data_IF_437184318615
#
_entry.id   IF_437184318615
#
_cell.length_a   1.000
_cell.length_b   1.000
_cell.length_c   1.000
_cell.angle_alpha   90.00
_cell.angle_beta   90.00
_cell.angle_gamma   90.00
#
_symmetry.space_group_name_H-M   'P 1'
#
loop_
_entity.id
_entity.type
_entity.pdbx_description
1 polymer ?
2 non-polymer ?
3 non-polymer ?
4 water ?
#
# COMPACT_ATOMS: atom_id res chain seq x y z
N UNK A 1 -4.14 3.30 2.71
CA UNK A 1 -4.62 4.53 2.03
C UNK A 1 -4.36 5.84 2.82
N UNK A 2 -4.33 6.92 2.02
CA UNK A 2 -4.13 8.27 2.63
C UNK A 2 -5.55 8.77 2.84
N UNK A 3 -5.81 9.36 4.00
CA UNK A 3 -7.12 9.91 4.39
C UNK A 3 -7.54 11.15 3.63
N UNK A 4 -6.76 12.00 3.10
CA UNK A 4 -7.15 13.16 2.29
C UNK A 4 -5.94 14.11 2.41
N UNK A 5 -6.18 15.29 1.89
CA UNK A 5 -5.20 16.42 1.89
C UNK A 5 -5.62 17.41 2.99
N UNK A 6 -4.66 17.90 3.75
CA UNK A 6 -5.02 18.89 4.80
C UNK A 6 -4.06 20.08 4.60
N UNK A 7 -4.61 21.27 4.82
CA UNK A 7 -3.75 22.51 4.74
C UNK A 7 -2.78 22.47 5.97
N UNK A 8 -1.57 22.89 5.68
CA UNK A 8 -0.54 22.93 6.75
C UNK A 8 -1.10 23.84 7.89
N UNK A 9 -1.81 24.91 7.53
CA UNK A 9 -2.40 25.87 8.49
C UNK A 9 -3.39 25.24 9.40
N UNK A 10 -3.99 24.09 9.04
CA UNK A 10 -4.98 23.38 9.84
C UNK A 10 -4.35 22.33 10.77
N UNK A 11 -3.06 22.11 10.66
CA UNK A 11 -2.37 21.09 11.51
C UNK A 11 -1.77 21.84 12.74
N UNK A 12 -1.35 21.10 13.75
CA UNK A 12 -0.73 21.74 14.93
C UNK A 12 0.48 22.50 14.38
N UNK A 13 0.80 23.64 15.04
CA UNK A 13 1.92 24.48 14.62
C UNK A 13 3.25 23.73 14.67
N UNK A 14 3.31 22.71 15.54
CA UNK A 14 4.56 21.91 15.60
C UNK A 14 4.80 21.21 14.23
N UNK A 15 3.77 20.93 13.40
CA UNK A 15 3.97 20.30 12.06
C UNK A 15 4.79 21.23 11.18
N UNK A 16 4.47 22.56 11.29
CA UNK A 16 5.14 23.61 10.55
C UNK A 16 6.61 23.61 10.95
N UNK A 17 6.84 23.52 12.25
CA UNK A 17 8.26 23.52 12.72
C UNK A 17 9.10 22.35 12.10
N UNK A 18 8.46 21.18 12.13
CA UNK A 18 9.07 19.96 11.54
C UNK A 18 9.34 20.15 10.06
N UNK A 19 8.38 20.66 9.30
CA UNK A 19 8.68 20.88 7.85
C UNK A 19 9.78 21.86 7.66
N UNK A 20 9.86 22.89 8.51
CA UNK A 20 10.95 23.90 8.40
C UNK A 20 12.31 23.25 8.60
N UNK A 21 12.42 22.33 9.56
CA UNK A 21 13.62 21.60 9.90
C UNK A 21 14.03 20.69 8.71
N UNK A 22 12.95 20.09 8.22
CA UNK A 22 13.25 19.18 7.04
C UNK A 22 13.82 20.01 5.88
N UNK A 23 13.26 21.21 5.59
CA UNK A 23 13.75 22.07 4.51
C UNK A 23 15.20 22.45 4.71
N UNK A 24 15.69 22.62 5.93
CA UNK A 24 17.08 23.10 6.17
C UNK A 24 17.95 21.92 6.54
N UNK A 25 17.33 20.74 6.48
CA UNK A 25 18.13 19.55 6.86
C UNK A 25 18.55 19.57 8.33
N UNK A 26 17.63 19.92 9.16
CA UNK A 26 17.91 19.88 10.60
C UNK A 26 18.54 21.24 11.02
N UNK A 27 19.11 21.21 12.20
CA UNK A 27 19.23 20.02 13.10
C UNK A 27 17.88 19.66 13.69
N UNK A 28 17.82 18.39 14.00
CA UNK A 28 16.56 17.87 14.56
C UNK A 28 16.70 17.59 16.06
N UNK A 29 15.61 17.74 16.77
CA UNK A 29 15.57 17.48 18.19
C UNK A 29 15.84 16.07 18.68
N UNK A 30 15.46 15.08 17.86
CA UNK A 30 15.57 13.64 18.22
C UNK A 30 16.45 12.87 17.29
N UNK A 31 17.15 11.92 17.87
CA UNK A 31 18.09 11.11 17.03
C UNK A 31 17.38 10.29 15.95
N UNK A 32 16.13 9.89 16.22
CA UNK A 32 15.32 9.09 15.32
C UNK A 32 14.82 9.90 14.11
N UNK A 33 15.01 11.21 14.19
CA UNK A 33 14.53 12.00 13.07
C UNK A 33 15.40 11.71 11.83
N UNK A 34 14.66 11.33 10.77
CA UNK A 34 15.32 11.09 9.51
C UNK A 34 15.54 9.62 9.22
N UNK A 35 15.15 8.74 10.13
CA UNK A 35 15.33 7.27 9.88
C UNK A 35 14.27 6.89 8.79
N UNK A 36 14.52 5.77 8.14
CA UNK A 36 13.61 5.22 7.11
C UNK A 36 12.32 4.78 7.79
N UNK A 37 11.18 5.10 7.18
CA UNK A 37 9.86 4.64 7.58
C UNK A 37 9.63 3.45 6.53
N UNK A 38 9.44 2.29 7.13
CA UNK A 38 9.32 1.11 6.24
C UNK A 38 8.00 0.98 5.50
N UNK A 39 6.93 1.63 5.91
CA UNK A 39 5.60 1.48 5.27
C UNK A 39 5.24 -0.02 5.35
N UNK A 40 5.53 -0.67 6.45
CA UNK A 40 5.36 -2.09 6.71
C UNK A 40 3.92 -2.52 6.61
N UNK A 41 3.02 -1.64 7.03
CA UNK A 41 1.56 -1.96 7.01
C UNK A 41 0.90 -1.70 5.67
N UNK A 42 1.67 -1.16 4.71
CA UNK A 42 1.15 -0.85 3.40
C UNK A 42 0.05 0.20 3.38
N UNK A 43 0.06 1.15 4.38
CA UNK A 43 -0.89 2.25 4.42
C UNK A 43 -0.58 3.23 3.31
N UNK A 44 0.69 3.57 3.01
CA UNK A 44 1.05 4.51 1.97
C UNK A 44 1.38 3.68 0.69
N UNK A 45 1.38 4.42 -0.40
CA UNK A 45 1.76 3.78 -1.69
C UNK A 45 3.08 3.03 -1.56
N UNK A 46 3.04 1.88 -2.25
CA UNK A 46 4.16 0.96 -2.36
C UNK A 46 5.32 1.65 -3.07
N UNK A 47 6.48 1.63 -2.42
CA UNK A 47 7.71 2.23 -2.99
C UNK A 47 8.94 1.47 -2.56
N UNK A 48 10.10 1.71 -3.13
CA UNK A 48 11.29 1.01 -2.64
C UNK A 48 11.61 1.42 -1.17
N UNK A 49 12.39 0.60 -0.54
CA UNK A 49 12.91 0.79 0.84
C UNK A 49 13.76 2.09 0.82
N UNK A 50 13.39 2.97 1.75
CA UNK A 50 14.13 4.23 1.84
C UNK A 50 13.45 5.33 1.07
N UNK A 51 12.33 5.12 0.38
CA UNK A 51 11.66 6.21 -0.31
C UNK A 51 11.01 7.12 0.83
N UNK A 52 10.55 6.52 1.90
CA UNK A 52 9.97 7.27 3.02
C UNK A 52 10.91 7.45 4.23
N UNK A 53 10.82 8.63 4.86
CA UNK A 53 11.59 8.91 6.09
C UNK A 53 10.59 9.55 7.07
N UNK A 54 10.87 9.27 8.35
CA UNK A 54 10.03 9.75 9.44
C UNK A 54 10.84 10.82 10.34
N UNK A 55 10.03 11.79 10.76
CA UNK A 55 10.42 12.97 11.57
C UNK A 55 9.34 13.19 12.61
N UNK A 56 9.84 13.46 13.83
CA UNK A 56 8.89 13.69 14.93
C UNK A 56 8.15 15.04 14.84
N UNK A 57 6.90 15.10 15.19
CA UNK A 57 6.14 16.33 15.31
C UNK A 57 5.96 16.36 16.88
N UNK A 58 6.68 17.33 17.50
CA UNK A 58 6.58 17.43 18.99
C UNK A 58 5.14 17.62 19.47
N UNK A 59 4.84 16.83 20.47
CA UNK A 59 3.57 16.94 21.18
C UNK A 59 3.90 17.78 22.45
N UNK A 60 3.32 18.97 22.52
CA UNK A 60 3.60 19.88 23.67
C UNK A 60 3.42 19.16 25.02
N UNK A 61 4.34 19.17 25.97
CA UNK A 61 4.10 18.56 27.28
C UNK A 61 4.53 17.11 27.43
N UNK A 62 4.65 16.39 26.32
CA UNK A 62 5.04 15.01 26.35
C UNK A 62 6.48 14.83 26.78
N UNK A 63 6.55 13.75 27.58
CA UNK A 63 7.89 13.26 27.99
C UNK A 63 8.46 12.35 26.88
N UNK A 64 7.64 11.82 25.95
CA UNK A 64 8.24 10.91 24.93
C UNK A 64 8.00 11.60 23.57
N UNK A 65 8.43 10.88 22.52
CA UNK A 65 8.25 11.36 21.17
C UNK A 65 6.77 11.37 20.81
N UNK A 66 5.89 10.73 21.59
CA UNK A 66 4.46 10.71 21.35
C UNK A 66 4.06 9.99 20.04
N UNK A 67 2.93 10.44 19.51
CA UNK A 67 2.33 9.80 18.30
C UNK A 67 2.30 10.58 17.02
N UNK A 68 2.79 11.83 16.98
CA UNK A 68 2.71 12.69 15.80
C UNK A 68 3.98 12.59 15.01
N UNK A 69 3.81 12.46 13.68
CA UNK A 69 5.00 12.34 12.82
C UNK A 69 4.68 12.91 11.44
N UNK A 70 5.82 13.28 10.89
CA UNK A 70 5.74 13.69 9.48
C UNK A 70 6.52 12.58 8.71
N UNK A 71 5.87 12.05 7.65
CA UNK A 71 6.55 11.08 6.78
C UNK A 71 6.81 11.79 5.43
N UNK A 72 8.06 11.85 4.98
CA UNK A 72 8.26 12.45 3.67
C UNK A 72 8.44 11.30 2.62
N UNK A 73 8.06 11.59 1.40
CA UNK A 73 8.28 10.64 0.28
C UNK A 73 9.34 11.32 -0.52
N UNK A 74 9.89 10.66 -1.55
CA UNK A 74 10.92 11.33 -2.37
C UNK A 74 10.39 12.34 -3.37
N UNK A 75 9.12 12.29 -3.73
CA UNK A 75 8.51 13.22 -4.68
C UNK A 75 8.44 14.64 -4.05
N UNK A 76 8.48 15.59 -4.97
CA UNK A 76 8.36 17.03 -4.68
C UNK A 76 7.08 17.25 -3.90
N UNK A 77 7.15 17.82 -2.68
CA UNK A 77 6.04 18.12 -1.78
C UNK A 77 5.28 16.89 -1.24
N UNK A 78 5.86 15.73 -1.32
CA UNK A 78 5.08 14.59 -0.75
C UNK A 78 5.45 14.49 0.74
N UNK A 79 4.50 14.88 1.59
CA UNK A 79 4.75 14.83 3.01
C UNK A 79 3.41 14.42 3.58
N UNK A 80 3.45 13.49 4.49
CA UNK A 80 2.23 13.04 5.11
C UNK A 80 2.34 13.29 6.65
N UNK A 81 1.21 13.60 7.20
CA UNK A 81 1.06 13.80 8.63
C UNK A 81 0.24 12.59 9.19
N UNK A 82 0.71 12.11 10.34
CA UNK A 82 0.04 11.12 11.15
C UNK A 82 0.02 11.71 12.60
N UNK A 83 -1.17 11.65 13.14
CA UNK A 83 -1.34 12.08 14.56
C UNK A 83 -1.58 10.85 15.39
N UNK A 84 -1.62 9.63 14.85
CA UNK A 84 -1.89 8.40 15.62
C UNK A 84 -0.88 7.25 15.48
N UNK A 85 0.37 7.66 15.31
CA UNK A 85 1.50 6.78 15.21
C UNK A 85 1.28 5.77 14.05
N UNK A 86 1.06 6.31 12.86
CA UNK A 86 0.95 5.62 11.57
C UNK A 86 -0.30 4.78 11.33
N UNK A 87 -1.38 4.97 12.04
CA UNK A 87 -2.67 4.32 11.93
C UNK A 87 -3.30 5.00 10.69
N UNK A 88 -3.28 6.32 10.65
CA UNK A 88 -3.82 7.10 9.53
C UNK A 88 -2.87 8.18 9.05
N UNK A 89 -3.05 8.62 7.82
CA UNK A 89 -2.19 9.65 7.20
C UNK A 89 -2.98 10.64 6.39
N UNK A 90 -2.46 11.85 6.34
CA UNK A 90 -3.12 12.86 5.47
C UNK A 90 -1.96 13.47 4.68
N UNK A 91 -2.24 13.89 3.46
CA UNK A 91 -1.20 14.56 2.67
C UNK A 91 -1.29 16.07 3.11
N UNK A 92 -0.08 16.56 3.33
CA UNK A 92 0.00 17.99 3.75
C UNK A 92 0.04 18.92 2.53
N UNK A 93 -0.85 19.87 2.50
CA UNK A 93 -0.74 20.91 1.43
C UNK A 93 -0.04 22.17 2.09
N UNK A 94 1.15 22.45 1.67
CA UNK A 94 1.94 23.60 2.18
C UNK A 94 1.49 24.94 1.59
N UNK A 95 0.56 24.90 0.65
CA UNK A 95 0.11 26.15 0.00
C UNK A 95 -1.04 26.81 0.76
N UNK A 96 -1.58 26.18 1.82
CA UNK A 96 -2.67 26.78 2.53
C UNK A 96 -2.68 26.53 4.06
N UNK B 1 -7.56 -28.25 -10.57
CA UNK B 1 -9.01 -28.06 -10.32
C UNK B 1 -9.20 -26.73 -9.52
N UNK B 2 -10.27 -26.01 -9.75
CA UNK B 2 -10.49 -24.78 -8.94
C UNK B 2 -11.20 -25.34 -7.71
N UNK B 3 -10.82 -24.87 -6.54
CA UNK B 3 -11.35 -25.33 -5.26
C UNK B 3 -12.69 -24.84 -4.79
N UNK B 4 -13.47 -24.28 -5.65
CA UNK B 4 -14.84 -23.85 -5.32
C UNK B 4 -14.72 -22.30 -5.51
N UNK B 5 -15.80 -21.69 -5.03
CA UNK B 5 -15.87 -20.22 -5.14
C UNK B 5 -15.67 -19.64 -3.71
N UNK B 6 -15.22 -18.37 -3.74
CA UNK B 6 -15.05 -17.67 -2.44
C UNK B 6 -15.75 -16.30 -2.65
N UNK B 7 -16.46 -15.92 -1.55
CA UNK B 7 -17.12 -14.60 -1.67
C UNK B 7 -16.04 -13.53 -1.57
N UNK B 8 -16.19 -12.46 -2.36
CA UNK B 8 -15.19 -11.37 -2.32
C UNK B 8 -15.05 -10.81 -0.89
N UNK B 9 -16.20 -10.73 -0.25
CA UNK B 9 -16.28 -10.15 1.11
C UNK B 9 -15.56 -10.95 2.18
N UNK B 10 -15.28 -12.22 1.97
CA UNK B 10 -14.59 -13.13 2.85
C UNK B 10 -13.06 -13.05 2.62
N UNK B 11 -12.59 -12.45 1.53
CA UNK B 11 -11.14 -12.43 1.29
C UNK B 11 -10.53 -11.25 2.03
N UNK B 12 -9.21 -11.23 2.09
CA UNK B 12 -8.54 -10.01 2.66
C UNK B 12 -8.97 -8.79 1.85
N UNK B 13 -9.05 -7.63 2.54
CA UNK B 13 -9.45 -6.38 1.90
C UNK B 13 -8.61 -6.00 0.70
N UNK B 14 -7.32 -6.34 0.71
CA UNK B 14 -6.41 -6.03 -0.40
C UNK B 14 -6.85 -6.72 -1.75
N UNK B 15 -7.59 -7.83 -1.56
CA UNK B 15 -8.14 -8.56 -2.78
C UNK B 15 -9.09 -7.57 -3.51
N UNK B 16 -9.88 -6.81 -2.71
CA UNK B 16 -10.74 -5.79 -3.32
C UNK B 16 -9.92 -4.72 -4.01
N UNK B 17 -8.83 -4.25 -3.40
CA UNK B 17 -8.00 -3.25 -4.04
C UNK B 17 -7.47 -3.76 -5.39
N UNK B 18 -6.99 -5.02 -5.34
CA UNK B 18 -6.40 -5.48 -6.67
C UNK B 18 -7.47 -5.55 -7.80
N UNK B 19 -8.66 -6.02 -7.46
CA UNK B 19 -9.76 -6.09 -8.44
C UNK B 19 -10.04 -4.70 -9.02
N UNK B 20 -10.03 -3.71 -8.12
CA UNK B 20 -10.27 -2.31 -8.55
C UNK B 20 -9.18 -1.85 -9.50
N UNK B 21 -7.92 -2.24 -9.24
CA UNK B 21 -6.85 -1.82 -10.15
C UNK B 21 -6.95 -2.56 -11.47
N UNK B 22 -7.34 -3.81 -11.31
CA UNK B 22 -7.45 -4.63 -12.55
C UNK B 22 -8.54 -3.94 -13.40
N UNK B 23 -9.63 -3.59 -12.80
CA UNK B 23 -10.69 -2.88 -13.53
C UNK B 23 -10.22 -1.60 -14.22
N UNK B 24 -9.38 -0.76 -13.61
CA UNK B 24 -8.92 0.51 -14.19
C UNK B 24 -7.61 0.34 -14.96
N UNK B 25 -7.22 -0.94 -15.04
CA UNK B 25 -5.96 -1.18 -15.74
C UNK B 25 -4.82 -0.37 -15.09
N UNK B 26 -4.81 -0.51 -13.78
CA UNK B 26 -3.73 0.12 -13.00
C UNK B 26 -3.96 1.59 -12.79
N UNK B 27 -2.90 2.35 -12.52
CA UNK B 27 -1.48 1.93 -12.40
C UNK B 27 -1.30 0.96 -11.22
N UNK B 28 -0.47 -0.07 -11.40
CA UNK B 28 -0.19 -1.16 -10.48
C UNK B 28 1.06 -0.87 -9.63
N UNK B 29 1.04 -1.37 -8.40
CA UNK B 29 2.18 -1.08 -7.52
C UNK B 29 3.45 -1.75 -8.00
N UNK B 30 3.34 -2.99 -8.52
CA UNK B 30 4.61 -3.69 -8.86
C UNK B 30 4.84 -3.82 -10.35
N UNK B 31 6.08 -3.80 -10.75
CA UNK B 31 6.34 -3.95 -12.20
C UNK B 31 5.93 -5.37 -12.66
N UNK B 32 5.79 -6.36 -11.81
CA UNK B 32 5.38 -7.72 -12.18
C UNK B 32 3.88 -7.90 -12.25
N UNK B 33 3.13 -6.87 -11.91
CA UNK B 33 1.66 -7.00 -11.98
C UNK B 33 1.28 -7.03 -13.49
N UNK B 34 0.40 -7.94 -13.85
CA UNK B 34 -0.03 -8.02 -15.23
C UNK B 34 0.77 -8.93 -16.14
N UNK B 35 1.75 -9.63 -15.66
CA UNK B 35 2.50 -10.60 -16.45
C UNK B 35 1.53 -11.81 -16.62
N UNK B 36 1.84 -12.53 -17.70
CA UNK B 36 1.02 -13.72 -18.07
C UNK B 36 1.26 -14.76 -17.03
N UNK B 37 0.27 -15.44 -16.59
CA UNK B 37 0.42 -16.56 -15.67
C UNK B 37 0.45 -17.80 -16.64
N UNK B 38 1.45 -18.62 -16.57
CA UNK B 38 1.59 -19.80 -17.45
C UNK B 38 0.75 -21.01 -17.13
N UNK B 39 0.17 -21.13 -15.95
CA UNK B 39 -0.66 -22.26 -15.52
C UNK B 39 0.14 -23.55 -15.81
N UNK B 40 1.41 -23.42 -15.49
CA UNK B 40 2.37 -24.51 -15.70
C UNK B 40 1.99 -25.77 -14.96
N UNK B 41 1.32 -25.76 -13.84
CA UNK B 41 0.98 -27.03 -13.16
C UNK B 41 -0.43 -27.52 -13.51
N UNK B 42 -0.97 -26.83 -14.53
CA UNK B 42 -2.32 -27.12 -15.01
C UNK B 42 -3.42 -27.15 -13.96
N UNK B 43 -3.31 -26.28 -12.93
CA UNK B 43 -4.38 -26.28 -11.91
C UNK B 43 -5.70 -25.70 -12.43
N UNK B 44 -5.57 -24.67 -13.29
CA UNK B 44 -6.73 -24.00 -13.91
C UNK B 44 -6.92 -24.70 -15.33
N UNK B 45 -8.09 -24.47 -15.87
CA UNK B 45 -8.39 -25.05 -17.22
C UNK B 45 -7.27 -24.68 -18.20
N UNK B 46 -6.82 -25.63 -19.03
CA UNK B 46 -5.79 -25.38 -20.06
C UNK B 46 -6.31 -24.35 -21.06
N UNK B 47 -5.48 -23.41 -21.48
CA UNK B 47 -5.93 -22.39 -22.44
C UNK B 47 -4.68 -21.99 -23.23
N UNK B 48 -4.85 -21.18 -24.24
CA UNK B 48 -3.59 -20.79 -24.94
C UNK B 48 -2.77 -19.89 -23.99
N UNK B 49 -1.48 -19.87 -24.21
CA UNK B 49 -0.55 -19.02 -23.45
C UNK B 49 -0.99 -17.57 -23.58
N UNK B 50 -1.12 -16.82 -22.47
CA UNK B 50 -1.55 -15.41 -22.63
C UNK B 50 -3.00 -15.22 -22.25
N UNK B 51 -3.74 -16.29 -21.98
CA UNK B 51 -5.14 -16.15 -21.59
C UNK B 51 -5.24 -15.62 -20.11
N UNK B 52 -4.28 -16.08 -19.35
CA UNK B 52 -4.28 -15.71 -17.90
C UNK B 52 -3.16 -14.69 -17.60
N UNK B 53 -3.53 -13.80 -16.67
CA UNK B 53 -2.55 -12.77 -16.17
C UNK B 53 -2.56 -12.76 -14.63
N UNK B 54 -1.41 -12.34 -14.09
CA UNK B 54 -1.47 -12.37 -12.57
C UNK B 54 -1.17 -10.97 -12.03
N UNK B 55 -1.81 -10.83 -10.85
CA UNK B 55 -1.64 -9.47 -10.17
C UNK B 55 -1.45 -9.73 -8.68
N UNK B 56 -0.57 -8.88 -8.12
CA UNK B 56 -0.26 -9.03 -6.67
C UNK B 56 -1.44 -8.61 -5.81
N UNK B 57 -1.71 -9.34 -4.78
CA UNK B 57 -2.65 -9.05 -3.70
C UNK B 57 -1.61 -8.77 -2.52
N UNK B 58 -1.52 -7.45 -2.19
CA UNK B 58 -0.55 -7.04 -1.12
C UNK B 58 -0.95 -7.66 0.20
N UNK B 59 0.10 -8.19 0.90
CA UNK B 59 -0.04 -8.79 2.24
C UNK B 59 0.64 -7.70 3.19
N UNK B 60 -0.21 -7.00 3.90
CA UNK B 60 0.34 -5.93 4.79
C UNK B 60 1.21 -6.71 5.80
N UNK B 61 2.37 -6.18 6.11
CA UNK B 61 3.35 -6.76 7.01
C UNK B 61 4.38 -7.65 6.32
N UNK B 62 4.17 -8.15 5.11
CA UNK B 62 5.17 -9.06 4.47
C UNK B 62 6.31 -8.19 3.95
N UNK B 63 7.52 -8.74 3.94
CA UNK B 63 8.64 -7.91 3.44
C UNK B 63 8.78 -8.03 1.95
N UNK B 64 8.04 -9.02 1.38
CA UNK B 64 8.11 -9.20 -0.12
C UNK B 64 6.67 -9.08 -0.69
N UNK B 65 6.61 -9.47 -1.99
CA UNK B 65 5.32 -9.53 -2.72
C UNK B 65 4.45 -10.64 -2.09
N UNK B 66 4.99 -11.55 -1.29
CA UNK B 66 4.16 -12.55 -0.58
C UNK B 66 3.54 -13.61 -1.55
N UNK B 67 2.51 -14.20 -1.05
CA UNK B 67 1.95 -15.31 -1.92
C UNK B 67 0.53 -15.13 -2.38
N UNK B 68 -0.12 -14.01 -2.16
CA UNK B 68 -1.51 -13.79 -2.54
C UNK B 68 -1.48 -13.13 -3.90
N UNK B 69 -2.37 -13.73 -4.77
CA UNK B 69 -2.43 -13.22 -6.17
C UNK B 69 -3.88 -13.37 -6.66
N UNK B 70 -4.15 -12.52 -7.64
CA UNK B 70 -5.41 -12.62 -8.36
C UNK B 70 -4.98 -13.00 -9.81
N UNK B 71 -5.60 -14.06 -10.34
CA UNK B 71 -5.28 -14.45 -11.72
C UNK B 71 -6.57 -14.14 -12.54
N UNK B 72 -6.44 -13.42 -13.63
CA UNK B 72 -7.68 -13.25 -14.41
C UNK B 72 -7.57 -14.21 -15.66
N UNK B 73 -8.82 -14.52 -16.08
CA UNK B 73 -8.94 -15.34 -17.33
C UNK B 73 -9.58 -14.34 -18.27
N UNK B 74 -9.79 -14.71 -19.52
CA UNK B 74 -10.44 -13.76 -20.43
C UNK B 74 -11.94 -13.72 -20.30
N UNK B 75 -12.60 -14.65 -19.67
CA UNK B 75 -14.08 -14.60 -19.56
C UNK B 75 -14.40 -13.48 -18.57
N UNK B 76 -15.67 -13.11 -18.56
CA UNK B 76 -16.26 -12.05 -17.72
C UNK B 76 -16.25 -12.48 -16.25
N UNK B 77 -15.67 -11.60 -15.39
CA UNK B 77 -15.64 -11.99 -13.96
C UNK B 77 -14.85 -13.25 -13.68
N UNK B 78 -14.07 -13.65 -14.67
CA UNK B 78 -13.27 -14.89 -14.46
C UNK B 78 -11.98 -14.42 -13.72
N UNK B 79 -12.13 -14.41 -12.40
CA UNK B 79 -11.01 -13.97 -11.51
C UNK B 79 -10.91 -15.03 -10.41
N UNK B 80 -9.64 -15.48 -10.29
CA UNK B 80 -9.34 -16.51 -9.30
C UNK B 80 -8.39 -15.86 -8.22
N UNK B 81 -8.61 -16.34 -7.04
CA UNK B 81 -7.71 -15.90 -5.95
C UNK B 81 -6.92 -17.17 -5.52
N UNK B 82 -5.67 -16.93 -5.19
CA UNK B 82 -4.73 -17.88 -4.59
C UNK B 82 -4.05 -17.13 -3.39
N UNK B 83 -4.07 -17.82 -2.25
CA UNK B 83 -3.36 -17.21 -1.09
C UNK B 83 -2.12 -18.04 -0.83
N UNK B 84 -1.81 -19.05 -1.67
CA UNK B 84 -0.68 -19.95 -1.39
C UNK B 84 0.26 -20.11 -2.57
N UNK B 85 0.39 -19.02 -3.26
CA UNK B 85 1.32 -18.95 -4.39
C UNK B 85 1.02 -20.08 -5.41
N UNK B 86 -0.23 -20.13 -5.86
CA UNK B 86 -0.67 -21.02 -6.93
C UNK B 86 -0.81 -22.48 -6.55
N UNK B 87 -0.89 -22.83 -5.29
CA UNK B 87 -1.07 -24.25 -5.00
C UNK B 87 -2.54 -24.54 -5.22
N UNK B 88 -3.38 -23.66 -4.73
CA UNK B 88 -4.84 -23.79 -4.82
C UNK B 88 -5.44 -22.46 -5.33
N UNK B 89 -6.61 -22.59 -5.96
CA UNK B 89 -7.32 -21.42 -6.56
C UNK B 89 -8.82 -21.52 -6.25
N UNK B 90 -9.42 -20.36 -6.06
CA UNK B 90 -10.85 -20.32 -5.82
C UNK B 90 -11.31 -19.23 -6.82
N UNK B 91 -12.46 -19.53 -7.39
CA UNK B 91 -13.10 -18.54 -8.26
C UNK B 91 -13.78 -17.47 -7.28
N UNK B 92 -13.47 -16.21 -7.61
CA UNK B 92 -14.05 -15.15 -6.77
C UNK B 92 -15.51 -14.85 -7.14
N UNK B 93 -16.36 -14.92 -6.13
CA UNK B 93 -17.75 -14.48 -6.31
C UNK B 93 -17.87 -13.02 -5.76
N UNK B 94 -17.99 -12.12 -6.74
CA UNK B 94 -18.11 -10.68 -6.46
C UNK B 94 -19.46 -10.19 -5.92
N UNK B 95 -20.43 -11.07 -5.82
CA UNK B 95 -21.76 -10.72 -5.35
C UNK B 95 -22.00 -11.02 -3.91
N UNK B 96 -21.03 -11.65 -3.23
CA UNK B 96 -21.28 -11.95 -1.80
C UNK B 96 -20.03 -11.54 -1.00
X LIG C 1 3.93 11.32 27.71
X LIG C 1 3.72 10.06 28.50
X LIG C 1 4.96 11.11 26.65
X LIG C 1 4.45 12.37 28.73
X LIG C 1 2.59 11.84 27.32
X LIG D 1 9.01 5.25 15.68
X LIG D 1 10.41 5.59 16.10
X LIG D 1 7.93 5.64 16.60
X LIG D 1 8.79 5.67 14.19
X LIG D 1 8.68 -1.40 14.90
X LIG D 1 9.34 -0.53 15.81
X LIG D 1 9.18 0.92 15.33
X LIG D 1 9.67 1.20 14.01
X LIG D 1 7.81 1.63 15.29
X LIG D 1 7.33 1.72 16.60
X LIG D 1 8.23 2.97 14.71
X LIG D 1 9.06 3.60 15.69
X LIG D 1 9.21 2.52 13.57
X LIG D 1 8.70 2.27 12.23
X LIG D 1 9.50 2.36 11.09
X LIG D 1 8.84 2.01 10.00
X LIG D 1 7.56 1.68 10.46
X LIG D 1 6.45 1.17 9.70
X LIG D 1 6.51 1.04 8.48
X LIG D 1 5.38 0.92 10.53
X LIG D 1 5.35 1.13 11.90
X LIG D 1 4.18 0.88 12.47
X LIG D 1 6.40 1.54 12.59
X LIG D 1 7.47 1.82 11.83
X LIG E 1 4.97 -14.47 -9.11
X LIG E 1 4.99 -13.14 -9.83
X LIG E 1 5.62 -14.35 -7.74
X LIG E 1 3.53 -14.98 -8.81
X LIG E 1 8.42 -19.41 -9.58
X LIG E 1 8.50 -18.77 -10.88
X LIG E 1 7.57 -17.55 -10.85
X LIG E 1 6.89 -17.43 -12.13
X LIG E 1 6.46 -17.61 -9.80
X LIG E 1 6.95 -17.12 -8.54
X LIG E 1 5.42 -16.66 -10.37
X LIG E 1 5.87 -15.38 -10.05
X LIG E 1 5.56 -16.92 -11.89
X LIG E 1 4.63 -17.87 -12.56
X LIG E 1 4.04 -17.64 -13.80
X LIG E 1 3.30 -18.63 -14.20
X LIG E 1 3.40 -19.56 -13.19
X LIG E 1 2.77 -20.83 -13.11
X LIG E 1 2.02 -21.29 -13.96
X LIG E 1 3.12 -21.47 -11.93
X LIG E 1 3.98 -20.96 -10.95
X LIG E 1 4.17 -21.72 -9.88
X LIG E 1 4.57 -19.77 -11.03
X LIG E 1 4.23 -19.12 -12.18
#
# INVERSE_FOLDING_TARGET
DVSGTVCLSALPPEATDTLNLIASDGPFPYSQDGVVFQNRESVLPTQSYGYYHEYTVITPGARTRGTRRIICGEATQEDYYTGDHYATFSLIDQTC
DVSGTVCLSALPPEATDTLNLIASDGPFPYSQDGVVFQNRESVLPTQSYGYYHEYTVITPGARTRGTRRIICGEATQEDYYTGDHYATFSLIDQTC
SO4 S O1 O2 O3 O4
2GP P O1P O2P O3P O5' C5' C4' O4' C3' O3' C2' O2' C1' N9 C8 N7 C5 C6 O6 N1 C2 N2 N3 C4
2GP P O1P O2P O3P O5' C5' C4' O4' C3' O3' C2' O2' C1' N9 C8 N7 C5 C6 O6 N1 C2 N2 N3 C4
#
